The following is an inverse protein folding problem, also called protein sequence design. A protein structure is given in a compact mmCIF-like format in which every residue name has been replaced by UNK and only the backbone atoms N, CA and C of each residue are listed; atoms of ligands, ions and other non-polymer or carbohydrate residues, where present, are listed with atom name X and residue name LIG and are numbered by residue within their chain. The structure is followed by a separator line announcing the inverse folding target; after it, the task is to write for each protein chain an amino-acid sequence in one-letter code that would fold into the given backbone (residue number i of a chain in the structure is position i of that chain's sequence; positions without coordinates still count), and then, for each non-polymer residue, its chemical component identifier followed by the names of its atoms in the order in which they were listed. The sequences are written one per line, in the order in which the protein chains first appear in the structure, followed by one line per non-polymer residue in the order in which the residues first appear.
data_IF_144513077050
#
_entry.id   IF_144513077050
#
_cell.length_a   1.000
_cell.length_b   1.000
_cell.length_c   1.000
_cell.angle_alpha   90.00
_cell.angle_beta   90.00
_cell.angle_gamma   90.00
#
_symmetry.space_group_name_H-M   'P 1'
#
loop_
_entity.id
_entity.type
_entity.pdbx_description
1 polymer ?
#
# COMPACT_ATOMS: atom_id res chain seq x y z
N UNK A 1 22.17 8.98 -7.10
CA UNK A 1 21.41 10.02 -5.35
C UNK A 1 20.17 9.13 -5.59
N UNK A 2 19.93 8.07 -4.44
CA UNK A 2 18.33 8.42 -4.24
C UNK A 2 17.35 9.25 -4.47
N UNK A 3 16.73 9.48 -5.36
CA UNK A 3 15.24 10.77 -4.90
C UNK A 3 14.88 10.62 -3.72
N UNK A 4 14.20 11.04 -3.41
CA UNK A 4 13.37 11.37 -1.32
C UNK A 4 12.14 12.07 -2.12
N UNK A 5 10.88 11.19 -1.80
CA UNK A 5 9.58 11.82 -1.22
C UNK A 5 9.35 11.97 0.54
N UNK A 6 8.63 13.21 0.83
CA UNK A 6 8.21 13.56 1.89
C UNK A 6 7.26 13.64 2.36
N UNK A 7 6.46 12.55 2.97
CA UNK A 7 5.42 12.50 3.48
C UNK A 7 4.81 13.44 4.78
N UNK A 8 4.06 14.36 4.75
CA UNK A 8 3.58 15.34 5.78
C UNK A 8 2.54 14.59 6.67
N UNK A 9 3.34 14.09 8.11
CA UNK A 9 2.62 13.45 9.20
C UNK A 9 2.19 14.39 10.74
N UNK A 10 2.41 15.16 10.07
CA UNK A 10 1.98 16.59 11.52
C UNK A 10 0.40 16.37 11.78
N UNK A 11 0.28 15.91 13.09
CA UNK A 11 -1.26 16.08 13.60
C UNK A 11 -1.64 15.00 13.41
N UNK A 12 -0.96 13.77 13.84
CA UNK A 12 -1.21 12.27 13.65
C UNK A 12 -0.52 12.41 14.73
N UNK A 13 -0.90 11.31 15.75
CA UNK A 13 -0.38 10.63 16.73
C UNK A 13 1.15 9.76 16.58
N UNK A 14 2.09 9.87 17.08
CA UNK A 14 3.16 9.06 17.12
C UNK A 14 3.18 7.60 16.98
N UNK A 15 2.15 7.30 17.72
CA UNK A 15 1.94 5.71 17.36
C UNK A 15 1.59 5.41 16.41
N UNK A 16 0.10 6.14 15.80
CA UNK A 16 0.07 5.91 14.11
C UNK A 16 0.94 6.16 13.06
N UNK A 17 2.28 7.05 13.23
CA UNK A 17 3.21 7.09 12.67
C UNK A 17 4.30 5.90 12.69
N UNK A 18 4.39 5.39 14.15
CA UNK A 18 5.57 4.66 14.19
C UNK A 18 4.93 2.96 13.81
N UNK A 19 3.36 2.74 14.05
CA UNK A 19 3.01 2.01 13.19
C UNK A 19 3.23 1.80 11.91
N UNK A 20 2.93 3.11 11.22
CA UNK A 20 2.81 3.07 9.97
C UNK A 20 4.24 2.80 9.12
N UNK A 21 5.02 3.33 9.56
CA UNK A 21 6.62 3.23 9.46
C UNK A 21 7.05 1.98 9.66
N UNK A 22 6.59 1.02 10.57
CA UNK A 22 6.74 -0.46 10.81
C UNK A 22 6.36 -1.67 9.72
N UNK A 23 5.31 -1.37 9.93
CA UNK A 23 4.56 -1.96 8.27
C UNK A 23 5.14 -1.61 6.60
N UNK A 24 5.48 -0.23 6.24
CA UNK A 24 6.29 -0.40 5.37
C UNK A 24 7.60 -0.66 5.39
N UNK A 25 7.98 -0.81 6.49
CA UNK A 25 9.69 -1.50 6.48
C UNK A 25 9.37 -3.29 6.07
N UNK A 26 8.10 -3.67 6.78
CA UNK A 26 8.36 -4.65 6.56
C UNK A 26 7.80 -4.91 4.96
N UNK A 27 6.76 -4.29 4.23
CA UNK A 27 6.66 -4.78 2.94
C UNK A 27 8.05 -4.38 1.90
N UNK A 28 8.74 -3.26 2.56
CA UNK A 28 10.06 -2.71 1.96
C UNK A 28 11.17 -4.01 1.89
N UNK A 29 10.78 -5.27 2.97
CA UNK A 29 12.17 -6.17 3.09
C UNK A 29 11.33 -6.99 2.03
N UNK A 30 10.42 -7.31 1.90
CA UNK A 30 9.53 -8.20 0.80
C UNK A 30 9.62 -7.56 -0.83
N UNK A 31 9.99 -6.30 -0.97
CA UNK A 31 10.65 -5.75 -2.22
C UNK A 31 9.16 -5.06 -2.39
N UNK A 32 8.24 -5.07 -1.68
CA UNK A 32 6.76 -4.68 -2.28
C UNK A 32 6.36 -3.03 -2.29
N UNK A 33 7.34 -2.33 -1.09
CA UNK A 33 6.64 -0.78 -0.90
C UNK A 33 8.29 -0.39 -0.88
N UNK A 34 8.51 0.68 -1.11
CA UNK A 34 9.77 1.90 -0.97
C UNK A 34 9.95 1.84 0.08
N UNK A 35 11.24 1.68 0.43
CA UNK A 35 12.11 1.44 1.10
C UNK A 35 11.89 3.22 2.35
N UNK A 36 11.42 2.96 3.62
CA UNK A 36 11.93 4.25 4.51
C UNK A 36 12.97 4.73 4.48
N UNK A 37 13.63 5.72 4.40
CA UNK A 37 14.78 6.00 4.61
C UNK A 37 14.99 7.18 5.93
N UNK A 38 13.99 8.01 6.15
CA UNK A 38 14.69 8.56 7.30
C UNK A 38 12.79 9.46 8.39
N UNK A 39 12.84 9.71 9.05
CA UNK A 39 11.71 10.36 10.03
C UNK A 39 11.80 10.59 11.06
N UNK A 40 11.13 11.87 11.78
CA UNK A 40 11.19 12.14 13.04
C UNK A 40 10.07 11.30 13.87
N UNK A 41 9.17 11.01 13.40
CA UNK A 41 8.41 10.83 14.17
C UNK A 41 6.88 11.19 14.24
N UNK A 42 6.89 12.60 13.71
CA UNK A 42 6.63 13.84 14.15
C UNK A 42 5.73 14.18 13.23
N UNK A 43 6.74 14.61 11.88
CA UNK A 43 6.39 15.55 11.17
C UNK A 43 6.13 15.01 9.56
N UNK A 44 7.42 13.96 9.94
CA UNK A 44 7.61 13.63 8.62
C UNK A 44 7.61 12.07 8.23
N UNK A 45 7.59 11.65 7.07
CA UNK A 45 8.00 10.25 6.66
C UNK A 45 8.32 10.58 5.33
N UNK A 46 9.91 10.13 5.20
CA UNK A 46 10.78 10.25 3.76
C UNK A 46 11.01 8.74 3.43
N UNK A 47 10.79 8.62 2.21
CA UNK A 47 11.10 7.27 1.54
C UNK A 47 11.49 7.49 0.08
N UNK A 48 12.02 5.99 -0.60
CA UNK A 48 12.20 6.34 -1.54
C UNK A 48 11.38 6.55 -2.70
N UNK A 49 11.33 7.79 -3.71
CA UNK A 49 10.76 8.55 -4.48
C UNK A 49 10.49 7.47 -6.07
N UNK A 50 9.84 6.66 -5.99
CA UNK A 50 9.52 5.70 -7.22
C UNK A 50 9.57 6.45 -8.55
N UNK A 51 9.20 8.34 -8.44
CA UNK A 51 9.63 9.33 -9.61
C UNK A 51 8.15 8.29 -11.28
N UNK A 52 6.99 8.20 -10.26
CA UNK A 52 5.83 7.83 -10.78
C UNK A 52 4.60 8.31 -10.57
N UNK A 53 3.68 7.95 -11.53
CA UNK A 53 2.71 8.12 -10.94
C UNK A 53 1.62 7.03 -10.55
N UNK A 54 0.25 7.28 -9.68
CA UNK A 54 -0.48 6.38 -9.02
C UNK A 54 -1.09 5.69 -10.12
N UNK A 55 -1.95 4.31 -9.94
CA UNK A 55 -2.51 3.72 -11.22
C UNK A 55 -3.84 4.43 -11.08
N UNK A 56 -4.74 4.85 -10.16
CA UNK A 56 -5.07 6.16 -10.53
C UNK A 56 -5.07 7.40 -11.67
N UNK A 57 -3.99 7.88 -11.52
CA UNK A 57 -3.49 9.02 -12.31
C UNK A 57 -3.51 8.26 -13.84
N UNK A 58 -2.64 6.93 -13.96
CA UNK A 58 -2.53 6.18 -15.05
C UNK A 58 -3.02 5.42 -15.83
N UNK A 59 -4.34 4.73 -15.33
CA UNK A 59 -5.02 4.17 -15.83
C UNK A 59 -6.97 4.67 -15.53
N UNK A 60 -6.76 4.93 -14.29
CA UNK A 60 -7.98 5.75 -14.26
C UNK A 60 -8.93 5.46 -12.67
N UNK A 61 -10.02 5.65 -12.64
CA UNK A 61 -10.24 5.25 -11.11
C UNK A 61 -11.13 4.08 -10.85
N UNK A 62 -11.17 3.38 -12.33
CA UNK A 62 -12.43 2.42 -12.30
C UNK A 62 -11.69 1.32 -12.30
N UNK A 63 -11.69 0.25 -11.25
CA UNK A 63 -11.14 -0.95 -11.26
C UNK A 63 -11.75 -2.11 -12.82
N UNK A 64 -12.42 -1.26 -13.51
CA UNK A 64 -13.00 -2.17 -14.66
C UNK A 64 -11.75 -1.68 -15.96
N UNK A 65 -11.02 -0.43 -15.59
CA UNK A 65 -10.40 0.22 -16.58
C UNK A 65 -8.82 -0.19 -16.10
N UNK A 66 -8.78 -1.05 -14.68
CA UNK A 66 -7.38 -1.79 -14.76
C UNK A 66 -7.10 -3.60 -15.60
N UNK A 67 -5.92 -2.88 -16.15
CA UNK A 67 -5.05 -4.59 -16.59
C UNK A 67 -5.21 -5.29 -15.23
N UNK A 68 -5.63 -6.93 -16.32
CA UNK A 68 -5.59 -7.68 -15.77
C UNK A 68 -4.39 -7.99 -14.60
N UNK A 69 -3.40 -8.19 -15.13
CA UNK A 69 -1.71 -8.20 -14.58
C UNK A 69 -1.37 -7.52 -13.33
N UNK A 70 -2.31 -6.15 -13.65
CA UNK A 70 -2.06 -5.22 -12.28
C UNK A 70 -3.13 -5.67 -10.98
N UNK A 71 -4.36 -6.06 -11.38
CA UNK A 71 -5.58 -6.87 -10.17
C UNK A 71 -4.88 -8.24 -9.87
N UNK A 72 -3.89 -8.98 -9.94
CA UNK A 72 -3.39 -10.30 -10.18
C UNK A 72 -2.27 -9.42 -8.81
N UNK A 73 -1.51 -8.83 -9.55
CA UNK A 73 -0.53 -8.33 -8.72
C UNK A 73 -0.83 -7.30 -7.69
N UNK A 74 -2.34 -6.59 -7.56
CA UNK A 74 -2.30 -6.03 -6.07
C UNK A 74 -2.98 -7.50 -5.06
N UNK A 75 -3.49 -8.33 -5.48
CA UNK A 75 -4.11 -9.81 -5.05
C UNK A 75 -2.47 -10.38 -4.23
N UNK A 76 -1.82 -10.77 -5.44
CA UNK A 76 -0.28 -11.02 -4.70
C UNK A 76 0.29 -10.55 -3.42
N UNK A 77 0.18 -8.90 -4.17
CA UNK A 77 0.69 -7.93 -2.41
C UNK A 77 0.11 -8.19 -1.22
N UNK A 78 -1.70 -8.38 -1.24
CA UNK A 78 -1.98 -8.49 -0.43
C UNK A 78 -1.96 -9.80 0.30
N UNK A 79 -2.48 -10.75 -0.57
CA UNK A 79 -2.00 -11.83 -0.26
C UNK A 79 -0.55 -12.08 0.90
N UNK A 80 0.29 -11.31 0.17
CA UNK A 80 1.98 -11.72 0.93
C UNK A 80 1.82 -10.50 2.21
N UNK A 81 1.29 -9.61 2.11
CA UNK A 81 1.34 -8.46 3.52
C UNK A 81 0.80 -9.68 4.45
N UNK A 82 -0.31 -10.25 3.89
CA UNK A 82 -1.22 -11.00 5.33
C UNK A 82 -0.64 -12.29 5.41
N UNK A 83 0.03 -12.67 5.29
CA UNK A 83 0.58 -13.53 5.36
C UNK A 83 2.20 -13.88 5.75
N UNK A 84 3.08 -13.29 5.54
CA UNK A 84 4.42 -12.77 5.93
C UNK A 84 4.78 -12.01 6.52
N UNK A 85 3.78 -10.83 6.53
CA UNK A 85 3.78 -9.48 7.80
C UNK A 85 3.12 -9.77 8.48
N UNK A 86 2.08 -10.11 8.49
CA UNK A 86 0.82 -10.17 9.50
C UNK A 86 0.69 -8.55 9.63
N UNK A 87 0.65 -7.95 8.37
CA UNK A 87 -0.43 -6.85 8.01
C UNK A 87 -2.00 -7.22 7.35
N UNK A 88 -2.73 -6.14 7.50
CA UNK A 88 -4.14 -6.07 7.04
C UNK A 88 -4.22 -4.81 6.39
N UNK A 89 -3.85 -4.81 4.87
CA UNK A 89 -4.64 -3.86 4.41
C UNK A 89 -5.23 -3.58 3.95
N UNK A 90 -6.01 -2.13 4.10
CA UNK A 90 -7.51 -2.11 3.42
C UNK A 90 -7.62 -0.85 2.73
N UNK A 91 -7.00 -0.08 2.78
CA UNK A 91 -7.13 1.26 1.90
C UNK A 91 -6.86 0.66 0.33
N UNK A 92 -7.54 -0.31 0.13
CA UNK A 92 -7.25 -0.84 -1.77
C UNK A 92 -7.70 0.11 -2.56
N UNK A 93 -7.81 1.16 -3.06
CA UNK A 93 -7.67 1.68 -4.08
C UNK A 93 -7.00 2.36 -4.73
N UNK A 94 -7.05 2.79 -6.61
CA UNK A 94 -5.49 2.63 -7.23
C UNK A 94 -4.68 3.92 -6.83
N UNK A 95 -4.94 4.63 -6.19
CA UNK A 95 -4.48 5.68 -5.68
C UNK A 95 -3.12 5.03 -5.17
N UNK A 96 -3.23 4.16 -4.42
CA UNK A 96 -2.46 3.34 -3.09
C UNK A 96 -1.08 2.68 -3.78
N UNK A 97 -1.08 2.93 -5.06
CA UNK A 97 -0.20 1.74 -5.72
C UNK A 97 0.71 2.49 -6.65
N UNK A 98 1.35 1.79 -7.37
CA UNK A 98 2.40 2.54 -8.32
C UNK A 98 3.10 1.20 -9.12
N UNK A 99 2.63 1.31 -10.54
CA UNK A 99 3.58 0.48 -11.17
C UNK A 99 4.73 0.93 -12.39
N UNK A 100 5.84 0.49 -12.08
CA UNK A 100 7.27 1.21 -12.41
C UNK A 100 7.95 -0.13 -12.79
N UNK A 101 8.86 -0.18 -13.89
CA UNK A 101 10.04 -1.06 -14.31
C UNK A 101 9.35 -2.37 -14.26
N UNK A 102 7.99 -2.98 -14.59
CA UNK A 102 7.29 -3.95 -14.67
C UNK A 102 7.41 -4.03 -13.20
N UNK A 103 6.97 -3.79 -12.25
CA UNK A 103 6.96 -3.87 -10.59
C UNK A 103 6.03 -2.97 -10.11
N UNK A 104 4.84 -3.49 -9.34
CA UNK A 104 3.99 -3.21 -8.80
C UNK A 104 4.56 -2.51 -7.05
N UNK A 105 4.15 -1.52 -6.65
CA UNK A 105 3.95 -1.18 -5.40
C UNK A 105 3.32 -0.71 -4.53
N UNK A 106 3.24 -1.15 -4.08
CA UNK A 106 2.27 -0.28 -2.33
C UNK A 106 2.96 0.32 -1.54
N UNK A 107 1.95 1.81 -1.36
CA UNK A 107 2.43 3.39 -0.51
C UNK A 107 0.62 3.41 0.28
N UNK A 108 1.70 4.26 1.52
CA UNK A 108 0.81 4.70 2.52
C UNK A 108 0.13 3.41 3.34
N UNK A 109 0.39 2.92 4.15
CA UNK A 109 0.22 2.20 5.56
C UNK A 109 -0.50 2.76 6.71
N UNK A 110 -1.12 4.14 6.12
CA UNK A 110 -1.64 4.60 7.43
C UNK A 110 -2.88 4.09 7.93
N UNK A 111 -3.46 3.22 7.17
CA UNK A 111 -5.02 2.29 7.91
C UNK A 111 -4.67 1.17 7.57
N UNK A 112 -3.17 0.56 7.84
CA UNK A 112 -3.38 -0.48 7.83
C UNK A 112 -3.16 -1.38 9.24
N UNK A 113 -3.52 -2.24 9.20
CA UNK A 113 -4.00 -2.82 10.91
C UNK A 113 -3.06 -4.41 11.23
N UNK A 114 -2.75 -4.29 12.60
CA UNK A 114 -2.29 -6.32 12.53
C UNK A 114 -3.03 -7.16 12.73
N UNK A 115 -2.76 -8.41 11.48
CA UNK A 115 -3.80 -9.19 11.05
C UNK A 115 -3.59 -10.33 12.72
N UNK A 116 -4.88 -11.50 12.66
CA UNK A 116 -5.09 -11.86 12.09
C UNK A 116 -6.69 -11.22 12.00
N UNK A 117 -7.07 -10.15 12.21
CA UNK A 117 -8.25 -9.61 11.68
C UNK A 117 -8.60 -9.27 10.10
N UNK A 118 -9.57 -9.90 9.65
CA UNK A 118 -9.90 -9.75 8.19
C UNK A 118 -11.26 -9.20 8.17
N UNK A 119 -11.19 -7.79 7.57
CA UNK A 119 -12.28 -6.94 7.44
C UNK A 119 -12.94 -7.50 6.39
N UNK A 120 -14.17 -7.28 6.06
CA UNK A 120 -15.03 -7.53 5.10
C UNK A 120 -14.57 -7.93 3.42
N UNK A 121 -13.64 -6.75 3.42
CA UNK A 121 -13.01 -6.48 1.82
C UNK A 121 -11.76 -8.03 1.60
N UNK A 122 -11.00 -8.03 2.58
CA UNK A 122 -10.33 -9.03 2.11
C UNK A 122 -10.70 -10.52 2.44
N UNK A 123 -11.67 -10.65 3.36
CA UNK A 123 -12.17 -12.07 3.26
C UNK A 123 -12.63 -12.62 1.92
N UNK A 124 -13.44 -11.38 0.87
CA UNK A 124 -13.90 -11.16 -0.15
C UNK A 124 -13.10 -11.52 -1.28
N UNK A 125 -11.94 -10.56 -1.44
CA UNK A 125 -10.81 -11.24 -1.83
C UNK A 125 -10.38 -12.34 -1.98
N UNK A 126 -9.83 -13.10 -0.83
CA UNK A 126 -9.07 -13.84 -0.50
C UNK A 126 -9.86 -15.12 -0.98
N UNK A 127 -11.29 -15.17 -1.17
CA UNK A 127 -12.23 -16.03 -1.32
C UNK A 127 -12.51 -15.91 -2.57
N UNK A 128 -12.30 -15.09 -3.33
CA UNK A 128 -12.70 -14.81 -4.37
C UNK A 128 -11.38 -15.47 -5.42
N UNK A 129 -10.25 -14.80 -4.50
CA UNK A 129 -9.08 -15.02 -5.15
C UNK A 129 -8.68 -13.57 -6.72
N UNK A 130 -9.38 -12.66 -6.59
CA UNK A 130 -9.32 -12.13 -7.52
C UNK A 130 -10.08 -10.66 -7.16
N UNK A 131 -9.49 -9.38 -7.76
CA UNK A 131 -9.75 -7.86 -7.39
C UNK A 131 -10.77 -7.47 -8.28
N UNK A 132 -11.64 -7.67 -7.73
CA UNK A 132 -13.33 -7.13 -8.56
C UNK A 132 -13.87 -5.89 -8.48
N UNK A 133 -13.57 -5.38 -7.31
CA UNK A 133 -13.75 -4.00 -6.70
C UNK A 133 -12.85 -3.39 -5.72
N UNK A 134 -12.88 -1.68 -5.60
CA UNK A 134 -11.83 -1.32 -4.95
C UNK A 134 -12.89 -1.30 -3.54
N UNK A 135 -11.85 -1.16 -2.47
CA UNK A 135 -12.64 -1.28 -1.30
C UNK A 135 -13.08 0.27 -0.84
N UNK A 136 -15.06 -0.49 -0.90
CA UNK A 136 -15.37 1.42 -0.89
C UNK A 136 -15.27 2.10 0.48
N UNK A 137 -14.90 1.54 1.53
CA UNK A 137 -14.94 2.31 2.52
C UNK A 137 -13.78 3.38 2.84
N UNK A 138 -13.36 3.42 1.48
CA UNK A 138 -12.13 4.63 1.32
C UNK A 138 -12.23 5.51 -0.29
N UNK A 139 -13.75 4.88 -0.67
CA UNK A 139 -14.08 5.47 -2.29
C UNK A 139 -15.33 5.99 -1.90
#
# INVERSE_FOLDING_TARGET
MTKVFRKNVSGRSKEIIEKEVRFQRKAAELGLSPKILDTDFETYIEMENLEQMCLADMYGESINDMPHLIKKGIYDILQRLYLECDIEYIDVTPYNFIETNDQLWIIDFGDAREAPKKNYFLKELFRNRELTVWNSDFY
#
